data_IF_220809293612
#
_entry.id   IF_220809293612
#
_cell.length_a   1.000
_cell.length_b   1.000
_cell.length_c   1.000
_cell.angle_alpha   90.00
_cell.angle_beta   90.00
_cell.angle_gamma   90.00
#
_symmetry.space_group_name_H-M   'P 1'
#
loop_
_entity.id
_entity.type
_entity.pdbx_description
1 polymer ?
#
# COMPACT_ATOMS: atom_id res chain seq x y z
N UNK A 1 19.16 -33.92 -2.50
CA UNK A 1 19.24 -32.83 -2.98
C UNK A 1 18.10 -32.03 -3.13
N UNK A 2 17.07 -32.74 -3.17
CA UNK A 2 15.32 -32.42 -3.40
C UNK A 2 15.05 -31.77 -2.81
N UNK A 3 14.96 -32.32 -1.34
CA UNK A 3 14.08 -31.52 -0.32
C UNK A 3 14.67 -29.94 0.17
N UNK A 4 16.03 -29.88 -0.45
CA UNK A 4 16.41 -28.18 -0.08
C UNK A 4 16.00 -27.02 -0.63
N UNK A 5 15.43 -27.69 -2.03
CA UNK A 5 14.91 -27.16 -3.21
C UNK A 5 13.11 -26.66 -2.64
N UNK A 6 13.08 -27.91 -2.03
CA UNK A 6 11.53 -27.42 -1.55
C UNK A 6 11.11 -26.81 -0.54
N UNK A 7 12.48 -26.37 0.01
CA UNK A 7 12.34 -25.29 1.44
C UNK A 7 12.71 -24.31 0.96
N UNK A 8 13.58 -24.03 0.02
CA UNK A 8 13.73 -22.93 -0.40
C UNK A 8 12.89 -22.23 -1.08
N UNK A 9 11.99 -22.79 -1.82
CA UNK A 9 10.88 -22.36 -2.72
C UNK A 9 9.45 -22.00 -2.04
N UNK A 10 9.95 -22.19 -0.60
CA UNK A 10 8.37 -22.24 0.35
C UNK A 10 9.05 -21.00 1.27
N UNK A 11 10.27 -20.91 1.44
CA UNK A 11 10.95 -19.90 2.16
C UNK A 11 10.96 -18.61 1.25
N UNK A 12 10.39 -18.69 -0.46
CA UNK A 12 10.51 -17.38 -1.13
C UNK A 12 9.58 -16.88 -1.42
N UNK A 13 8.12 -18.10 -1.30
CA UNK A 13 6.90 -17.74 -1.51
C UNK A 13 6.11 -17.12 -0.02
N UNK A 14 6.45 -17.43 1.18
CA UNK A 14 6.12 -16.82 2.27
C UNK A 14 6.71 -15.04 2.87
N UNK A 15 8.26 -15.15 1.77
CA UNK A 15 9.09 -13.72 1.97
C UNK A 15 7.86 -12.92 1.13
N UNK A 16 7.45 -13.43 -0.52
CA UNK A 16 6.96 -12.69 -1.40
C UNK A 16 5.39 -12.05 -0.89
N UNK A 17 4.45 -13.16 0.08
CA UNK A 17 3.15 -12.74 0.83
C UNK A 17 3.67 -11.58 2.31
N UNK A 18 4.79 -11.90 3.09
CA UNK A 18 5.22 -10.75 3.58
C UNK A 18 5.19 -9.48 3.02
N UNK A 19 6.67 -9.25 2.48
CA UNK A 19 6.68 -8.19 1.30
C UNK A 19 5.09 -7.48 0.65
N UNK A 20 4.54 -9.11 0.03
CA UNK A 20 3.48 -7.97 -0.40
C UNK A 20 2.69 -7.63 0.34
N UNK A 21 1.74 -8.06 1.40
CA UNK A 21 1.49 -7.53 2.79
C UNK A 21 1.85 -6.32 2.88
N UNK A 22 3.21 -6.20 3.49
CA UNK A 22 3.79 -4.90 3.90
C UNK A 22 3.78 -3.64 2.95
N UNK A 23 3.31 -3.94 1.44
CA UNK A 23 3.56 -3.06 0.78
C UNK A 23 2.66 -2.45 0.18
N UNK A 24 1.49 -2.96 0.60
CA UNK A 24 -0.01 -3.21 0.37
C UNK A 24 -0.66 -2.30 1.53
N UNK A 25 -0.35 -2.55 2.72
CA UNK A 25 -0.50 -1.98 3.83
C UNK A 25 -0.01 -0.55 3.66
N UNK A 26 1.42 0.00 4.13
CA UNK A 26 2.19 0.83 3.85
C UNK A 26 1.54 2.24 2.92
N UNK A 27 1.42 1.79 1.26
CA UNK A 27 0.82 2.10 0.51
C UNK A 27 -0.59 2.49 1.04
N UNK A 28 -1.52 1.89 1.48
CA UNK A 28 -2.52 2.41 1.15
C UNK A 28 -3.03 2.98 3.16
N UNK A 29 -2.28 2.83 3.59
CA UNK A 29 -1.70 3.21 5.07
C UNK A 29 -2.03 5.14 4.60
N UNK A 30 -0.94 5.08 3.68
CA UNK A 30 -0.31 6.67 3.75
C UNK A 30 -1.50 7.27 2.79
N UNK A 31 -2.09 6.54 1.82
CA UNK A 31 -3.39 7.42 1.30
C UNK A 31 -3.99 7.41 1.90
N UNK A 32 -4.30 6.63 3.03
CA UNK A 32 -5.68 6.99 4.07
C UNK A 32 -4.99 8.17 4.58
N UNK A 33 -3.98 8.06 5.45
CA UNK A 33 -3.46 9.31 6.59
C UNK A 33 -3.58 10.38 5.85
N UNK A 34 -3.49 10.77 4.65
CA UNK A 34 -3.06 11.84 3.79
C UNK A 34 -4.39 12.36 3.38
N UNK A 35 -5.67 11.34 3.20
CA UNK A 35 -6.91 11.40 3.10
C UNK A 35 -7.55 12.51 4.26
N UNK A 36 -7.41 11.75 5.63
CA UNK A 36 -7.79 12.26 6.85
C UNK A 36 -7.12 13.61 7.34
N UNK A 37 -5.76 13.45 6.77
CA UNK A 37 -5.46 14.82 7.05
C UNK A 37 -6.19 15.77 6.22
N UNK A 38 -6.02 16.09 5.05
CA UNK A 38 -6.74 16.87 3.88
C UNK A 38 -8.45 17.50 4.45
N UNK A 39 -9.05 15.89 5.02
CA UNK A 39 -10.72 16.36 5.74
C UNK A 39 -10.19 16.78 6.98
N UNK A 40 -9.62 16.60 7.93
CA UNK A 40 -9.17 17.00 8.98
C UNK A 40 -8.79 18.92 8.83
N UNK A 41 -8.33 19.09 7.50
CA UNK A 41 -7.74 20.66 7.36
C UNK A 41 -8.93 21.54 7.22
N UNK A 42 -9.54 20.84 6.18
CA UNK A 42 -10.80 21.31 5.90
C UNK A 42 -11.87 22.13 6.89
N UNK A 43 -12.42 21.07 7.65
CA UNK A 43 -12.76 21.00 8.49
C UNK A 43 -12.78 21.62 9.67
N UNK A 44 -11.49 22.04 10.12
CA UNK A 44 -11.19 22.89 11.15
C UNK A 44 -10.82 24.61 10.33
N UNK A 45 -10.43 23.99 9.03
CA UNK A 45 -10.58 25.81 8.46
C UNK A 45 -12.18 26.34 8.60
N UNK A 46 -12.90 25.66 8.21
CA UNK A 46 -14.40 26.19 8.24
C UNK A 46 -15.17 26.11 9.56
N UNK A 47 -15.13 25.27 10.38
CA UNK A 47 -15.71 25.12 12.05
C UNK A 47 -14.65 26.40 12.55
N UNK A 48 -13.54 26.91 12.77
CA UNK A 48 -12.80 27.56 13.51
C UNK A 48 -13.22 29.56 13.14
N UNK A 49 -14.41 29.65 11.95
CA UNK A 49 -14.40 30.87 11.37
C UNK A 49 -13.38 32.06 11.07
N UNK A 50 -12.27 31.60 11.23
CA UNK A 50 -10.95 32.49 11.45
C UNK A 50 -10.73 33.63 10.40
N UNK A 51 -12.01 34.32 10.07
CA UNK A 51 -11.97 35.46 9.80
C UNK A 51 -11.02 36.06 7.96
N UNK A 52 -10.23 34.32 7.45
CA UNK A 52 -9.70 34.37 6.63
C UNK A 52 -10.14 34.79 5.38
N UNK A 53 -9.62 35.53 4.16
CA UNK A 53 -9.70 35.90 2.54
C UNK A 53 -10.23 34.15 2.49
N UNK A 54 -11.15 34.06 0.97
CA UNK A 54 -11.30 33.03 0.70
C UNK A 54 -10.02 32.28 -0.36
N UNK A 55 -8.96 33.16 -0.95
CA UNK A 55 -8.01 33.36 -1.22
C UNK A 55 -6.81 32.54 -0.64
N UNK A 56 -6.39 33.23 1.30
CA UNK A 56 -5.78 32.50 1.79
C UNK A 56 -6.64 31.05 2.35
N UNK A 57 -8.01 30.80 2.53
CA UNK A 57 -8.43 29.32 2.85
C UNK A 57 -8.42 28.69 1.43
N UNK A 58 -8.42 28.96 0.44
CA UNK A 58 -8.11 28.32 -0.94
C UNK A 58 -6.34 27.88 -0.74
N UNK A 59 -5.34 28.80 -0.29
CA UNK A 59 -4.14 28.22 -0.29
C UNK A 59 -4.02 26.89 0.71
N UNK A 60 -4.70 27.13 2.66
CA UNK A 60 -4.48 26.52 3.36
C UNK A 60 -5.13 25.28 3.26
N UNK A 61 -6.05 24.93 2.05
CA UNK A 61 -7.04 23.71 1.92
C UNK A 61 -6.80 23.09 0.79
N UNK A 62 -5.62 23.65 -0.23
CA UNK A 62 -5.52 22.87 -1.32
C UNK A 62 -4.57 21.73 -1.08
N UNK A 63 -4.61 20.63 -2.03
CA UNK A 63 -4.08 19.56 -1.90
C UNK A 63 -2.37 20.44 -2.70
N UNK A 64 -1.22 19.73 -2.30
CA UNK A 64 -0.13 20.55 -2.50
C UNK A 64 0.64 19.03 -2.90
N UNK A 65 2.01 20.01 -3.87
CA UNK A 65 2.73 19.46 -4.69
C UNK A 65 3.33 17.52 -3.80
N UNK A 66 3.44 17.98 -2.18
CA UNK A 66 3.86 17.10 -1.59
C UNK A 66 2.83 15.80 -1.38
N UNK A 67 1.66 16.47 -1.25
CA UNK A 67 0.59 15.89 -0.83
C UNK A 67 0.05 14.72 -2.24
N UNK A 68 0.47 15.17 -3.61
CA UNK A 68 0.36 14.34 -4.67
C UNK A 68 1.56 12.95 -4.48
N UNK A 69 2.90 13.60 -4.34
CA UNK A 69 4.02 13.09 -4.04
C UNK A 69 3.48 11.76 -2.80
N UNK A 70 2.79 12.05 -2.08
CA UNK A 70 2.11 11.04 -1.02
C UNK A 70 1.41 9.75 -1.91
N UNK A 71 0.54 10.24 -2.79
CA UNK A 71 -0.42 9.82 -2.99
C UNK A 71 -0.08 8.75 -4.45
N UNK A 72 1.30 9.38 -5.61
CA UNK A 72 1.83 8.60 -6.15
C UNK A 72 2.60 7.58 -5.58
N UNK A 73 3.53 7.94 -4.45
CA UNK A 73 4.23 7.04 -3.99
C UNK A 73 2.95 5.82 -3.15
N UNK A 74 2.27 6.10 -2.39
CA UNK A 74 0.89 4.92 -1.69
C UNK A 74 0.65 4.22 -3.28
N UNK A 75 0.09 4.45 -3.94
CA UNK A 75 -0.65 4.07 -5.28
C UNK A 75 0.80 3.19 -5.70
N UNK A 76 1.94 3.34 -6.12
CA UNK A 76 3.01 2.33 -6.20
C UNK A 76 3.30 1.34 -5.44
N UNK A 77 3.52 1.81 -3.95
CA UNK A 77 3.64 0.88 -2.92
C UNK A 77 2.45 -0.48 -3.09
N UNK A 78 1.34 0.23 -3.38
CA UNK A 78 0.45 -0.71 -3.24
C UNK A 78 0.28 -1.73 -4.61
N UNK A 79 0.48 -0.97 -5.49
CA UNK A 79 0.45 -2.11 -6.79
C UNK A 79 1.66 -2.95 -7.05
N UNK A 80 3.10 -2.59 -6.27
CA UNK A 80 3.71 -3.35 -6.63
C UNK A 80 3.58 -4.70 -5.18
N UNK A 81 3.07 -4.36 -3.96
CA UNK A 81 2.17 -5.49 -3.19
C UNK A 81 1.31 -6.12 -3.62
N UNK A 82 0.66 -5.90 -4.19
CA UNK A 82 -0.48 -6.93 -5.09
C UNK A 82 0.40 -7.47 -5.81
N UNK A 83 0.68 -6.95 -6.81
CA UNK A 83 2.45 -7.86 -7.87
C UNK A 83 2.64 -8.50 -7.41
N UNK A 84 3.15 -8.40 -5.69
CA UNK A 84 4.13 -9.75 -5.26
C UNK A 84 2.88 -10.28 -4.96
N UNK A 85 1.73 -10.20 -4.29
CA UNK A 85 0.78 -11.19 -3.89
C UNK A 85 0.36 -11.79 -4.96
N UNK A 86 0.39 -11.71 -5.97
CA UNK A 86 -0.44 -12.25 -7.13
C UNK A 86 0.75 -12.90 -8.02
N UNK A 87 1.81 -12.39 -7.55
CA UNK A 87 3.10 -13.22 -7.83
C UNK A 87 3.04 -14.77 -6.55
N UNK A 88 2.89 -14.25 -5.40
CA UNK A 88 3.06 -15.65 -4.59
C UNK A 88 1.88 -16.59 -4.52
N UNK A 89 0.77 -15.97 -4.91
CA UNK A 89 -0.51 -17.04 -5.53
C UNK A 89 -0.39 -17.81 -6.54
N UNK A 90 0.67 -17.60 -8.31
CA UNK A 90 0.55 -17.94 -9.12
C UNK A 90 1.31 -19.02 -8.61
N UNK A 91 2.91 -18.91 -8.08
CA UNK A 91 3.51 -19.88 -7.83
C UNK A 91 3.33 -20.88 -6.59
N UNK A 92 2.22 -20.53 -5.48
CA UNK A 92 1.53 -21.77 -4.83
C UNK A 92 0.04 -22.96 -5.20
N UNK A 93 -0.55 -21.42 -6.55
CA UNK A 93 -1.15 -22.76 -7.24
C UNK A 93 -0.21 -24.25 -7.93
N UNK A 94 0.88 -23.79 -8.89
CA UNK A 94 1.85 -24.68 -9.18
C UNK A 94 1.84 -25.44 -8.81
N UNK A 95 2.76 -25.19 -7.12
CA UNK A 95 2.64 -26.63 -6.51
C UNK A 95 1.59 -27.40 -6.45
N UNK A 96 0.47 -27.15 -5.66
CA UNK A 96 -0.71 -27.62 -5.85
C UNK A 96 -1.05 -28.42 -6.77
N UNK A 97 -0.86 -27.64 -7.88
CA UNK A 97 -1.03 -28.59 -9.30
C UNK A 97 -0.13 -29.56 -9.50
N UNK A 98 1.05 -29.35 -9.22
CA UNK A 98 2.45 -30.39 -9.93
C UNK A 98 2.15 -31.51 -8.74
N UNK A 99 1.19 -31.73 -7.99
CA UNK A 99 0.81 -32.91 -7.22
C UNK A 99 1.97 -33.30 -5.59
N UNK A 100 2.87 -32.22 -5.82
CA UNK A 100 3.41 -32.49 -3.98
C UNK A 100 2.28 -32.71 -3.32
N UNK A 101 1.82 -33.41 -3.00
CA UNK A 101 1.48 -34.02 -1.06
C UNK A 101 2.63 -34.19 -0.30
N UNK A 102 2.79 -33.28 0.47
CA UNK A 102 3.70 -33.31 1.92
C UNK A 102 3.36 -34.51 2.38
N UNK A 103 4.40 -35.82 2.47
CA UNK A 103 4.42 -36.55 3.49
C UNK A 103 4.79 -35.96 4.90
#
# INVERSE_FOLDING_TARGET
>A
MTTQLATAQTARIRALIVVGVALVTAGLYSIVTLLYSVFARYMYVEDLDLGLDENTVFVLTRITPTDRGILILGGILALLGVAALIAAAIRGRYRRRSGFVPA
#
